data_IF_778056801069
#
_entry.id   IF_778056801069
#
_cell.length_a   1.000
_cell.length_b   1.000
_cell.length_c   1.000
_cell.angle_alpha   90.00
_cell.angle_beta   90.00
_cell.angle_gamma   90.00
#
_symmetry.space_group_name_H-M   'P 1'
#
loop_
_entity.id
_entity.type
_entity.pdbx_description
1 polymer ?
#
# COMPACT_ATOMS: atom_id res chain seq x y z
N UNK A 1 62.06 -21.80 20.93
CA UNK A 1 61.76 -20.69 21.42
C UNK A 1 60.49 -21.66 22.17
N UNK A 2 60.53 -22.10 23.82
CA UNK A 2 59.49 -22.42 24.41
C UNK A 2 58.32 -21.30 24.91
N UNK A 3 56.86 -22.03 25.38
CA UNK A 3 56.32 -21.84 26.63
C UNK A 3 54.70 -22.44 25.77
N UNK A 4 54.74 -23.67 26.00
CA UNK A 4 53.64 -24.09 28.04
C UNK A 4 52.53 -23.05 27.49
N UNK A 5 50.87 -23.31 27.97
CA UNK A 5 50.62 -24.31 28.99
C UNK A 5 48.75 -24.43 28.17
N UNK A 6 48.69 -25.95 28.35
CA UNK A 6 47.68 -26.66 30.01
C UNK A 6 46.32 -25.49 30.43
N UNK A 7 45.13 -26.10 30.42
CA UNK A 7 44.73 -27.66 30.55
C UNK A 7 43.45 -27.34 30.97
N UNK A 8 42.76 -28.86 31.17
CA UNK A 8 41.40 -28.61 31.08
C UNK A 8 40.41 -28.29 32.26
N UNK A 9 39.56 -27.68 32.39
CA UNK A 9 38.66 -28.49 33.45
C UNK A 9 36.80 -28.69 33.01
N UNK A 10 36.19 -29.67 32.96
CA UNK A 10 34.85 -29.38 33.11
C UNK A 10 34.49 -29.59 34.43
N UNK A 11 33.11 -28.81 35.16
CA UNK A 11 32.51 -29.47 35.65
C UNK A 11 30.83 -29.64 35.82
N UNK A 12 30.30 -30.34 36.15
CA UNK A 12 29.37 -30.85 35.35
C UNK A 12 28.00 -30.50 36.64
N UNK A 13 26.66 -29.72 36.29
CA UNK A 13 25.59 -30.04 36.94
C UNK A 13 25.75 -29.62 38.68
N UNK A 14 24.91 -28.38 39.24
CA UNK A 14 23.67 -28.68 40.59
C UNK A 14 22.54 -27.93 39.68
N UNK A 15 21.43 -28.62 40.18
CA UNK A 15 20.53 -27.41 40.39
C UNK A 15 20.20 -26.83 41.17
N UNK A 16 19.29 -25.83 40.85
CA UNK A 16 18.55 -24.30 41.82
C UNK A 16 17.10 -24.20 41.78
N UNK A 17 16.20 -24.58 42.10
CA UNK A 17 14.80 -24.11 42.42
C UNK A 17 14.70 -23.31 43.20
N UNK A 18 14.14 -22.21 41.77
CA UNK A 18 13.95 -20.79 42.81
C UNK A 18 13.20 -19.84 42.01
N UNK A 19 11.76 -19.67 42.22
CA UNK A 19 10.79 -18.69 43.17
C UNK A 19 10.30 -18.43 41.80
N UNK A 20 8.77 -18.63 41.72
CA UNK A 20 8.12 -17.71 40.90
C UNK A 20 8.27 -16.24 41.51
N UNK A 21 8.64 -15.23 40.34
CA UNK A 21 8.12 -13.88 40.58
C UNK A 21 6.23 -13.68 40.59
N UNK A 22 5.48 -13.85 41.20
CA UNK A 22 3.97 -13.42 41.44
C UNK A 22 3.27 -13.12 40.20
N UNK A 23 2.20 -13.08 40.05
CA UNK A 23 1.29 -13.41 38.84
C UNK A 23 0.87 -11.45 38.95
N UNK A 24 1.07 -10.78 38.10
CA UNK A 24 1.05 -9.16 38.06
C UNK A 24 -0.36 -9.59 37.68
N UNK A 25 -1.12 -8.98 38.93
CA UNK A 25 -3.16 -8.20 38.37
C UNK A 25 -3.07 -7.91 36.99
N UNK A 26 -4.11 -8.42 36.31
CA UNK A 26 -4.72 -7.25 35.11
C UNK A 26 -4.77 -6.40 35.36
N UNK A 27 -4.43 -5.33 34.67
CA UNK A 27 -4.97 -3.84 34.99
C UNK A 27 -6.55 -3.58 34.34
N UNK A 28 -7.03 -3.46 35.80
CA UNK A 28 -8.37 -3.13 35.35
C UNK A 28 -8.78 -2.02 33.87
N UNK A 29 -10.05 -3.12 33.25
CA UNK A 29 -10.19 -2.24 32.09
C UNK A 29 -10.16 -0.54 32.14
N UNK A 30 -9.54 0.07 32.26
CA UNK A 30 -10.15 1.61 31.76
C UNK A 30 -10.59 1.70 30.51
N UNK A 31 -11.58 2.41 30.62
CA UNK A 31 -12.54 2.23 29.51
C UNK A 31 -11.80 3.30 28.47
N UNK A 32 -10.80 2.58 27.55
CA UNK A 32 -10.26 4.10 26.49
C UNK A 32 -11.62 4.25 25.60
N UNK A 33 -11.71 5.80 25.87
CA UNK A 33 -13.02 6.49 24.85
C UNK A 33 -12.55 5.43 23.67
N UNK A 34 -13.33 5.93 22.13
CA UNK A 34 -13.71 5.67 21.15
C UNK A 34 -11.62 6.25 20.50
N UNK A 35 -11.22 4.78 20.26
CA UNK A 35 -9.77 5.44 19.46
C UNK A 35 -10.28 5.43 17.95
N UNK A 36 -9.94 7.20 17.82
CA UNK A 36 -10.30 7.20 16.47
C UNK A 36 -9.43 6.43 15.41
N UNK A 37 -9.87 6.04 14.32
CA UNK A 37 -9.38 5.11 13.62
C UNK A 37 -7.70 5.68 12.53
N UNK A 38 -6.57 5.18 12.92
CA UNK A 38 -5.50 5.71 12.87
C UNK A 38 -5.16 5.11 11.66
N UNK A 39 -6.08 6.63 10.41
CA UNK A 39 -5.64 6.33 9.08
C UNK A 39 -4.29 6.21 8.73
N UNK A 40 -3.93 5.69 7.72
CA UNK A 40 -2.77 5.68 7.11
C UNK A 40 -1.96 6.86 6.86
N UNK A 41 -1.30 7.87 6.64
CA UNK A 41 -0.31 8.88 6.00
C UNK A 41 -0.04 9.09 4.80
N UNK A 42 -0.43 7.78 3.98
CA UNK A 42 0.11 7.48 3.42
C UNK A 42 -0.43 6.21 2.13
N UNK A 43 -0.43 6.19 0.63
CA UNK A 43 -0.96 4.70 0.49
C UNK A 43 0.59 4.30 -0.28
N UNK A 44 0.43 2.58 -0.35
CA UNK A 44 1.57 2.82 -1.29
C UNK A 44 1.29 2.03 -2.29
N UNK A 45 1.78 2.20 -3.59
CA UNK A 45 1.56 2.21 -5.23
C UNK A 45 2.81 0.72 -5.56
N UNK A 46 2.33 0.00 -6.30
CA UNK A 46 3.11 -1.06 -6.78
C UNK A 46 2.83 -0.51 -8.29
N UNK A 47 4.19 -0.73 -9.03
CA UNK A 47 3.94 0.00 -10.14
C UNK A 47 3.62 -1.06 -10.89
N UNK A 48 4.21 -2.36 -10.81
CA UNK A 48 4.18 -3.34 -11.44
C UNK A 48 2.31 -3.21 -11.38
N UNK A 49 1.42 -2.78 -10.95
CA UNK A 49 0.00 -2.83 -11.04
C UNK A 49 -0.19 -2.15 -12.85
N UNK A 50 0.41 -1.31 -13.20
CA UNK A 50 0.59 -0.86 -14.39
C UNK A 50 0.67 -2.44 -15.51
N UNK A 51 0.81 -3.38 -15.66
CA UNK A 51 1.56 -4.36 -16.37
C UNK A 51 0.24 -5.29 -16.36
N UNK A 52 -0.28 -5.22 -15.14
CA UNK A 52 -1.21 -6.76 -14.87
C UNK A 52 -2.93 -5.50 -14.82
N UNK A 53 -3.48 -6.63 -15.49
CA UNK A 53 -5.53 -6.58 -15.83
C UNK A 53 -5.56 -6.58 -14.11
N UNK A 54 -5.07 -7.47 -13.06
CA UNK A 54 -5.51 -7.23 -11.78
C UNK A 54 -4.48 -6.37 -10.75
N UNK A 55 -4.10 -5.24 -11.48
CA UNK A 55 -3.35 -4.15 -10.96
C UNK A 55 -4.00 -3.09 -9.82
N UNK A 56 -3.35 -2.73 -9.10
CA UNK A 56 -3.64 -1.58 -7.78
C UNK A 56 -5.26 -2.44 -7.64
N UNK A 57 -5.34 -3.31 -7.04
CA UNK A 57 -6.46 -4.11 -6.08
C UNK A 57 -7.41 -4.53 -7.49
N UNK A 58 -7.12 -4.87 -8.44
CA UNK A 58 -8.01 -4.89 -9.55
C UNK A 58 -8.46 -3.53 -9.77
N UNK A 59 -7.80 -2.31 -9.63
CA UNK A 59 -8.10 -0.83 -9.55
C UNK A 59 -9.13 -0.51 -8.45
N UNK A 60 -9.15 -0.98 -7.60
CA UNK A 60 -10.57 -0.61 -6.70
C UNK A 60 -9.11 -0.20 -5.16
N UNK A 61 -7.90 -0.09 -5.46
CA UNK A 61 -6.74 0.38 -4.35
C UNK A 61 -7.13 1.40 -3.64
N UNK A 62 -7.76 2.30 -4.25
CA UNK A 62 -8.52 3.97 -3.92
C UNK A 62 -9.98 3.82 -2.91
N UNK A 63 -11.00 2.84 -3.32
CA UNK A 63 -12.18 2.12 -2.99
C UNK A 63 -12.40 2.93 -1.48
N UNK A 64 -12.32 2.32 -0.58
CA UNK A 64 -11.97 2.75 1.24
C UNK A 64 -11.28 4.14 1.37
N UNK A 65 -10.62 4.82 0.41
CA UNK A 65 -10.43 5.90 0.84
C UNK A 65 -11.06 7.10 0.40
N UNK A 66 -11.72 6.90 -1.01
CA UNK A 66 -12.90 7.49 -0.79
C UNK A 66 -14.39 7.59 -0.13
N UNK A 67 -14.68 6.41 0.27
CA UNK A 67 -15.91 5.97 1.29
C UNK A 67 -15.06 6.99 2.40
N UNK A 68 -14.20 6.30 2.92
CA UNK A 68 -13.64 7.19 4.57
C UNK A 68 -13.43 8.52 4.48
N UNK A 69 -13.21 9.25 3.37
CA UNK A 69 -12.94 10.59 3.24
C UNK A 69 -14.60 11.42 2.79
N UNK A 70 -15.37 10.56 2.13
CA UNK A 70 -16.71 11.00 1.66
C UNK A 70 -16.16 11.69 0.07
N UNK A 71 -15.30 11.48 -0.52
CA UNK A 71 -15.33 11.78 -1.46
C UNK A 71 -16.07 11.77 -2.93
N UNK A 72 -17.12 12.61 -3.18
CA UNK A 72 -18.14 12.49 -4.04
C UNK A 72 -17.28 12.14 -5.85
N UNK A 73 -16.35 11.24 -5.75
CA UNK A 73 -15.67 10.96 -7.12
C UNK A 73 -16.04 9.74 -7.48
N UNK A 74 -15.40 9.25 -8.64
CA UNK A 74 -15.28 7.86 -8.81
C UNK A 74 -14.13 7.33 -8.11
N UNK A 75 -13.84 6.13 -7.86
CA UNK A 75 -12.58 5.97 -7.30
C UNK A 75 -11.09 5.65 -8.15
N UNK A 76 -12.11 4.84 -9.33
CA UNK A 76 -11.20 4.46 -10.88
C UNK A 76 -10.81 5.50 -11.33
N UNK A 77 -11.54 6.46 -11.54
CA UNK A 77 -11.04 8.37 -12.41
C UNK A 77 -10.24 8.65 -11.36
N UNK A 78 -10.05 8.61 -10.35
CA UNK A 78 -9.14 9.09 -9.50
C UNK A 78 -7.79 8.17 -9.17
N UNK A 79 -7.92 6.87 -9.50
CA UNK A 79 -6.94 6.52 -9.73
C UNK A 79 -6.41 6.36 -10.85
N UNK A 80 -7.06 6.56 -11.79
CA UNK A 80 -6.13 7.03 -13.27
C UNK A 80 -5.34 8.75 -13.20
N UNK A 81 -6.23 9.13 -12.90
CA UNK A 81 -5.23 10.69 -12.14
C UNK A 81 -3.83 10.93 -11.26
N UNK A 82 -4.30 9.38 -10.08
CA UNK A 82 -3.31 9.36 -8.85
C UNK A 82 -2.46 8.81 -9.81
N UNK A 83 -2.40 7.77 -10.94
CA UNK A 83 -1.56 7.42 -11.48
C UNK A 83 -0.74 8.25 -12.14
N UNK A 84 -1.69 8.68 -12.79
CA UNK A 84 -0.50 9.84 -14.09
C UNK A 84 0.41 11.02 -13.93
N UNK A 85 -0.52 11.45 -12.44
CA UNK A 85 0.24 12.59 -12.20
C UNK A 85 0.87 12.54 -10.94
N UNK A 86 1.01 11.68 -9.99
CA UNK A 86 1.68 11.27 -8.63
C UNK A 86 2.48 10.06 -8.75
N UNK A 87 2.52 8.75 -9.96
CA UNK A 87 3.02 7.75 -10.06
C UNK A 87 3.68 7.53 -11.22
N UNK A 88 3.53 7.58 -12.26
CA UNK A 88 4.44 7.21 -13.69
C UNK A 88 5.48 8.18 -13.71
N UNK A 89 4.98 9.47 -13.21
CA UNK A 89 6.33 10.70 -13.46
C UNK A 89 7.65 10.23 -12.46
N UNK A 90 7.29 9.59 -11.35
CA UNK A 90 8.47 9.30 -10.37
C UNK A 90 9.09 8.05 -10.79
N UNK A 91 9.07 6.90 -12.15
CA UNK A 91 9.22 6.16 -12.65
C UNK A 91 10.57 6.55 -12.97
N UNK A 92 11.73 5.68 -13.26
CA UNK A 92 13.08 5.39 -13.58
C UNK A 92 12.81 5.16 -15.00
N UNK A 93 11.57 4.51 -15.78
CA UNK A 93 11.81 4.62 -16.91
C UNK A 93 10.95 5.20 -17.95
N UNK A 94 10.50 5.67 -19.45
CA UNK A 94 9.38 6.26 -19.70
C UNK A 94 8.92 5.38 -19.82
N UNK A 95 7.32 5.27 -19.54
CA UNK A 95 6.17 4.66 -19.00
C UNK A 95 5.25 5.13 -20.19
N UNK A 96 4.53 4.64 -21.35
CA UNK A 96 3.41 5.45 -21.99
C UNK A 96 2.01 4.91 -21.54
N UNK A 97 1.61 5.01 -20.78
CA UNK A 97 0.05 5.08 -20.18
C UNK A 97 -1.20 4.43 -21.29
N UNK A 98 -2.04 4.20 -20.44
CA UNK A 98 -3.34 4.14 -21.83
C UNK A 98 -4.57 3.47 -20.50
N UNK A 99 -5.52 4.34 -20.28
CA UNK A 99 -7.05 3.94 -19.91
C UNK A 99 -7.86 3.00 -20.52
N UNK A 100 -8.70 2.00 -19.72
CA UNK A 100 -9.35 1.63 -20.23
C UNK A 100 -10.56 1.55 -20.00
N UNK A 101 -11.53 2.31 -20.06
CA UNK A 101 -13.09 2.70 -19.90
C UNK A 101 -14.03 1.27 -19.50
N UNK A 102 -14.95 1.24 -19.00
CA UNK A 102 -15.37 0.34 -19.18
C UNK A 102 -15.00 -1.51 -18.60
N UNK A 103 -14.32 -1.27 -18.54
CA UNK A 103 -13.71 -2.48 -18.05
C UNK A 103 -14.13 -2.39 -16.39
N UNK A 104 -14.07 -3.48 -16.10
CA UNK A 104 -14.19 -4.18 -14.31
C UNK A 104 -12.63 -4.06 -13.92
N UNK A 105 -12.03 -3.84 -14.11
CA UNK A 105 -10.45 -4.47 -13.35
C UNK A 105 -9.41 -3.35 -13.46
N UNK A 106 -8.59 -3.58 -13.46
CA UNK A 106 -7.54 -1.95 -13.78
C UNK A 106 -7.75 -1.22 -14.92
N UNK A 107 -8.01 0.15 -14.98
CA UNK A 107 -8.77 1.02 -15.23
C UNK A 107 -7.33 1.64 -16.18
N UNK A 108 -6.02 1.38 -16.01
CA UNK A 108 -4.65 2.08 -16.56
C UNK A 108 -3.57 0.77 -16.26
N UNK A 109 -3.07 1.15 -17.27
CA UNK A 109 -1.95 0.10 -18.01
C UNK A 109 -1.01 0.54 -18.92
N UNK A 110 0.35 0.05 -18.32
CA UNK A 110 1.75 0.57 -19.58
C UNK A 110 0.93 -0.10 -20.90
N UNK A 111 1.14 0.79 -21.57
CA UNK A 111 1.49 0.34 -23.13
C UNK A 111 3.04 -0.08 -23.34
N UNK A 112 4.06 1.22 -23.39
CA UNK A 112 5.52 0.57 -23.70
C UNK A 112 6.16 1.01 -21.98
N UNK A 113 7.17 0.82 -22.08
CA UNK A 113 8.68 0.81 -21.35
C UNK A 113 9.53 0.87 -21.89
N UNK A 114 10.17 2.48 -21.77
CA UNK A 114 11.06 2.92 -22.73
C UNK A 114 11.07 2.52 -24.02
N UNK A 115 10.07 2.64 -24.54
CA UNK A 115 9.94 2.66 -25.61
C UNK A 115 9.54 1.27 -26.58
N UNK A 116 9.73 0.25 -26.10
CA UNK A 116 9.36 -0.81 -26.29
C UNK A 116 8.04 -1.48 -25.78
N UNK A 117 7.37 -2.36 -26.22
CA UNK A 117 5.88 -2.44 -25.70
C UNK A 117 5.78 -3.89 -24.21
N UNK A 118 4.78 -2.74 -23.29
CA UNK A 118 4.70 -3.40 -22.11
C UNK A 118 4.82 -5.05 -21.75
N UNK A 119 5.53 -5.76 -21.34
CA UNK A 119 5.35 -7.29 -20.79
C UNK A 119 5.26 -7.02 -19.76
N UNK A 120 4.35 -8.64 -18.89
CA UNK A 120 4.21 -8.47 -17.44
C UNK A 120 5.86 -9.30 -16.54
N UNK A 121 7.03 -9.18 -17.44
CA UNK A 121 8.32 -9.55 -16.88
C UNK A 121 9.44 -8.18 -16.56
N UNK A 122 8.79 -6.86 -17.22
CA UNK A 122 8.76 -5.67 -17.02
C UNK A 122 9.03 -5.47 -15.72
N UNK A 123 10.33 -4.95 -15.15
CA UNK A 123 10.64 -4.31 -14.10
C UNK A 123 10.43 -2.85 -13.92
N UNK A 124 9.50 -2.06 -12.94
CA UNK A 124 9.01 -0.71 -12.83
C UNK A 124 9.85 -0.54 -11.45
N UNK A 125 10.99 0.50 -11.75
CA UNK A 125 11.55 0.90 -10.73
C UNK A 125 11.28 2.44 -10.37
N UNK A 126 11.10 3.15 -8.63
CA UNK A 126 10.85 2.31 -7.73
C UNK A 126 9.85 1.18 -7.22
N UNK A 127 10.12 0.07 -7.49
CA UNK A 127 8.74 -1.27 -7.00
C UNK A 127 8.20 -0.78 -5.93
N UNK A 128 7.99 0.43 -5.13
CA UNK A 128 7.02 0.89 -4.23
C UNK A 128 6.97 2.54 -4.32
N UNK A 129 6.07 3.09 -4.23
CA UNK A 129 5.49 4.38 -4.22
C UNK A 129 4.86 4.98 -3.56
N UNK A 130 4.80 5.54 -2.43
CA UNK A 130 4.35 6.38 -1.04
C UNK A 130 3.21 7.68 -1.38
N UNK A 131 2.55 7.56 -1.39
CA UNK A 131 1.49 8.90 -1.67
C UNK A 131 1.16 9.35 -0.71
N UNK A 132 1.28 10.35 -0.17
CA UNK A 132 0.45 10.86 0.34
C UNK A 132 -1.18 10.92 0.38
N UNK A 133 -1.86 10.54 1.45
CA UNK A 133 -3.39 10.85 1.05
C UNK A 133 -3.51 11.89 0.94
N UNK A 134 -3.22 13.51 1.25
CA UNK A 134 -3.81 14.86 1.36
C UNK A 134 -3.57 14.73 -0.11
N UNK A 135 -2.48 14.15 -0.93
CA UNK A 135 -2.12 14.84 -2.25
C UNK A 135 -3.42 14.29 -3.02
N UNK A 136 -3.53 12.99 -3.20
CA UNK A 136 -4.57 11.67 -3.51
C UNK A 136 -6.30 12.76 -3.41
N UNK A 137 -6.35 13.40 -1.86
CA UNK A 137 -7.76 14.04 -1.95
C UNK A 137 -7.73 15.69 -2.64
N UNK A 138 -6.57 15.95 -2.75
CA UNK A 138 -6.46 17.36 -3.72
C UNK A 138 -5.96 16.76 -5.19
N UNK A 139 -5.79 15.80 -5.94
CA UNK A 139 -6.55 15.31 -6.74
C UNK A 139 -7.95 15.22 -7.26
N UNK A 140 -8.31 14.19 -6.10
CA UNK A 140 -9.82 14.11 -6.24
C UNK A 140 -10.98 15.52 -6.24
N UNK A 141 -10.71 16.70 -5.63
CA UNK A 141 -10.90 17.98 -5.65
C UNK A 141 -11.13 18.93 -6.89
N UNK A 142 -9.97 17.84 -8.12
CA UNK A 142 -9.87 18.48 -9.26
C UNK A 142 -10.98 17.78 -10.31
N UNK A 143 -11.54 17.02 -10.00
CA UNK A 143 -12.62 15.66 -10.89
C UNK A 143 -13.94 16.21 -10.76
N UNK A 144 -14.49 15.83 -11.64
CA UNK A 144 -16.33 16.12 -11.63
C UNK A 144 -16.25 14.90 -10.52
N UNK A 145 -17.94 15.53 -9.63
CA UNK A 145 -18.28 14.24 -8.87
C UNK A 145 -18.76 13.39 -9.73
N UNK A 146 -18.27 11.82 -9.15
CA UNK A 146 -19.01 10.82 -10.03
C UNK A 146 -19.84 10.57 -10.44
N UNK A 147 -20.62 9.72 -11.14
CA UNK A 147 -22.20 10.01 -11.99
C UNK A 147 -22.79 8.92 -10.92
N UNK A 148 -23.73 9.49 -10.23
CA UNK A 148 -24.51 8.76 -9.55
C UNK A 148 -25.71 7.75 -10.63
N UNK A 149 -25.64 6.13 -9.59
CA UNK A 149 -25.97 5.27 -10.62
C UNK A 149 -27.59 5.37 -10.72
N UNK A 150 -28.01 6.11 -9.77
CA UNK A 150 -29.81 6.44 -10.19
C UNK A 150 -30.22 7.68 -10.55
N UNK A 151 -29.35 8.44 -11.51
CA UNK A 151 -29.78 9.45 -11.94
C UNK A 151 -30.25 8.40 -13.64
N UNK A 152 -29.60 7.55 -13.61
CA UNK A 152 -30.57 6.58 -14.94
C UNK A 152 -31.97 6.03 -14.90
N UNK A 153 -32.15 6.13 -14.47
CA UNK A 153 -34.02 6.03 -13.49
C UNK A 153 -34.87 7.55 -14.29
N UNK A 154 -34.52 8.21 -14.83
CA UNK A 154 -34.76 9.35 -15.15
C UNK A 154 -35.78 9.49 -16.76
N UNK A 155 -35.97 8.90 -17.25
CA UNK A 155 -36.79 8.85 -18.49
C UNK A 155 -38.30 8.66 -18.30
#
# INVERSE_FOLDING_TARGET
MAVEAVGCCLPILTSEVGTQPRRTAYPRFGMTGPQEPVHPSTIAFYPEGLLHKFGFSDGDILGDLTEEHGLEVDHRELLVAVVERLVAPRLDQEVDIYTLWGTLHNPIRARTVDGDEADLGDTLTPEIIEIRVADIIEIARTLPPGENPEDWTRD
#
